data_IF_858322337925
#
_entry.id   IF_858322337925
#
_cell.length_a   1.000
_cell.length_b   1.000
_cell.length_c   1.000
_cell.angle_alpha   90.00
_cell.angle_beta   90.00
_cell.angle_gamma   90.00
#
_symmetry.space_group_name_H-M   'P 1'
#
loop_
_entity.id
_entity.type
_entity.pdbx_description
1 polymer ?
#
# COMPACT_ATOMS: atom_id res chain seq x y z
N UNK A 1 -17.06 -17.45 -10.48
CA UNK A 1 -16.13 -15.99 -11.08
C UNK A 1 -17.07 -14.91 -10.18
N UNK A 2 -17.98 -15.08 -9.72
CA UNK A 2 -18.61 -14.06 -8.09
C UNK A 2 -17.46 -13.73 -7.04
N UNK A 3 -17.27 -15.32 -6.47
CA UNK A 3 -16.03 -15.48 -5.61
C UNK A 3 -14.83 -14.98 -5.96
N UNK A 4 -14.38 -14.99 -7.15
CA UNK A 4 -13.09 -14.78 -7.53
C UNK A 4 -12.86 -13.02 -7.42
N UNK A 5 -13.69 -12.48 -7.58
CA UNK A 5 -14.03 -11.19 -7.80
C UNK A 5 -14.19 -10.49 -6.30
N UNK A 6 -14.79 -11.30 -5.40
CA UNK A 6 -15.11 -10.86 -4.25
C UNK A 6 -13.98 -11.38 -3.25
N UNK A 7 -13.20 -12.48 -3.57
CA UNK A 7 -11.89 -12.61 -2.77
C UNK A 7 -10.55 -11.48 -2.81
N UNK A 8 -10.83 -10.49 -4.37
CA UNK A 8 -9.92 -9.58 -4.72
C UNK A 8 -10.29 -8.78 -3.94
N UNK A 9 -11.33 -8.12 -4.20
CA UNK A 9 -11.60 -7.22 -3.40
C UNK A 9 -12.10 -7.24 -1.75
N UNK A 10 -11.69 -8.15 -1.24
CA UNK A 10 -12.10 -8.37 0.17
C UNK A 10 -10.40 -8.06 0.62
N UNK A 11 -9.30 -9.44 -0.19
CA UNK A 11 -7.97 -9.26 0.03
C UNK A 11 -7.51 -7.70 0.27
N UNK A 12 -8.04 -7.00 -1.14
CA UNK A 12 -7.70 -5.78 -1.43
C UNK A 12 -7.51 -4.57 -0.42
N UNK A 13 -8.83 -4.57 -0.06
CA UNK A 13 -9.04 -3.96 1.44
C UNK A 13 -8.50 -4.13 2.43
N UNK A 14 -8.48 -5.45 2.76
CA UNK A 14 -7.18 -6.25 3.71
C UNK A 14 -6.32 -5.58 3.97
N UNK A 15 -5.47 -5.97 2.69
CA UNK A 15 -3.95 -5.24 2.69
C UNK A 15 -3.78 -3.56 3.00
N UNK A 16 -4.79 -3.00 1.85
CA UNK A 16 -5.29 -1.66 2.02
C UNK A 16 -4.68 -1.20 3.46
N UNK A 17 -5.54 -1.77 4.32
CA UNK A 17 -5.85 -1.56 5.84
C UNK A 17 -4.54 -1.73 7.01
N UNK A 18 -4.11 -2.81 6.51
CA UNK A 18 -3.29 -3.05 7.01
C UNK A 18 -1.91 -2.22 7.04
N UNK A 19 -1.53 -2.41 5.63
CA UNK A 19 -0.17 -1.47 4.95
C UNK A 19 -0.54 0.35 5.76
N UNK A 20 -1.67 0.62 5.67
CA UNK A 20 -1.88 1.88 6.11
C UNK A 20 -1.78 2.12 7.87
N UNK A 21 -2.20 0.95 8.52
CA UNK A 21 -1.72 1.17 9.75
C UNK A 21 -0.29 0.92 10.05
N UNK A 22 0.45 0.27 9.22
CA UNK A 22 2.12 0.28 9.21
C UNK A 22 2.51 2.06 8.94
N UNK A 23 1.81 2.50 8.17
CA UNK A 23 2.11 3.78 7.73
C UNK A 23 2.28 4.83 9.07
N UNK A 24 1.00 4.70 9.38
CA UNK A 24 -0.03 5.76 10.52
C UNK A 24 0.81 5.39 11.43
N UNK A 25 1.22 4.47 12.24
CA UNK A 25 2.07 3.79 12.98
C UNK A 25 3.02 4.51 12.67
N UNK A 26 4.28 4.17 11.87
CA UNK A 26 5.58 5.09 11.95
C UNK A 26 5.69 6.80 11.85
N UNK A 27 4.39 7.14 11.09
CA UNK A 27 4.68 8.70 11.15
C UNK A 27 3.95 9.33 12.44
N UNK A 28 2.95 8.38 13.45
CA UNK A 28 2.83 8.66 14.52
C UNK A 28 4.22 9.18 15.53
N UNK A 29 5.55 8.06 15.32
CA UNK A 29 6.36 7.72 15.84
C UNK A 29 7.38 9.16 15.53
N UNK A 30 7.34 9.74 14.40
CA UNK A 30 8.02 10.40 13.51
C UNK A 30 9.36 9.54 12.84
N UNK A 31 8.78 7.92 12.70
CA UNK A 31 9.84 6.98 11.17
C UNK A 31 9.32 8.36 10.08
N UNK A 32 10.44 8.48 9.17
CA UNK A 32 10.02 8.88 8.22
C UNK A 32 9.72 7.45 6.82
N UNK A 33 8.47 7.73 6.17
CA UNK A 33 7.84 6.62 5.20
C UNK A 33 8.47 7.16 3.97
N UNK A 34 9.51 6.87 3.25
CA UNK A 34 9.61 6.99 1.92
C UNK A 34 9.21 6.53 0.82
N UNK A 35 8.18 5.60 1.14
CA UNK A 35 6.88 4.87 -0.20
C UNK A 35 6.29 4.23 0.76
N UNK A 36 5.35 4.50 0.45
CA UNK A 36 3.69 3.68 1.03
C UNK A 36 2.94 3.24 -0.87
N UNK A 37 3.21 1.28 -0.91
CA UNK A 37 2.95 0.77 -1.97
C UNK A 37 1.78 -0.24 -1.69
N UNK A 38 0.36 0.07 -2.45
CA UNK A 38 -0.34 -0.95 -2.73
C UNK A 38 -0.59 -1.09 -4.04
N UNK A 39 -0.44 -3.03 -3.55
CA UNK A 39 0.13 -3.81 -4.97
C UNK A 39 1.63 -4.05 -4.71
N UNK A 40 2.30 -4.74 -5.28
CA UNK A 40 3.05 -5.07 -5.76
C UNK A 40 3.53 -5.33 -7.05
N UNK A 41 4.88 -5.19 -7.46
CA UNK A 41 5.82 -4.90 -8.53
C UNK A 41 5.48 -3.67 -9.56
N UNK A 42 5.75 -3.39 -10.92
CA UNK A 42 5.58 -2.37 -11.54
C UNK A 42 4.71 -1.69 -11.20
N UNK A 43 5.27 -0.07 -11.09
CA UNK A 43 4.28 0.72 -10.75
C UNK A 43 2.92 1.41 -11.95
N UNK A 44 1.95 1.37 -11.73
CA UNK A 44 0.91 1.88 -12.43
C UNK A 44 0.54 3.00 -11.89
N UNK A 45 0.43 3.80 -11.14
CA UNK A 45 0.21 5.25 -10.62
C UNK A 45 0.88 5.13 -9.63
N UNK A 46 1.29 6.69 -9.19
CA UNK A 46 2.13 7.00 -8.22
C UNK A 46 2.29 8.44 -8.13
N UNK A 47 2.29 9.35 -6.65
CA UNK A 47 2.70 10.66 -6.46
C UNK A 47 3.22 10.54 -5.57
N UNK A 48 4.38 12.45 -5.47
CA UNK A 48 5.02 11.89 -4.69
C UNK A 48 4.10 13.18 -3.44
N UNK A 49 3.94 13.35 -2.41
CA UNK A 49 3.97 14.04 -1.21
C UNK A 49 4.53 14.00 -0.03
N UNK A 50 4.87 15.60 -0.25
CA UNK A 50 6.31 15.15 1.13
C UNK A 50 7.56 14.30 0.42
N UNK A 51 7.98 13.98 1.62
CA UNK A 51 8.88 12.79 1.33
C UNK A 51 8.47 11.50 1.36
N UNK A 52 7.13 11.02 1.46
CA UNK A 52 6.34 9.53 1.19
C UNK A 52 5.86 9.64 -0.28
N UNK A 53 6.19 9.14 -0.95
CA UNK A 53 5.95 8.02 -2.06
C UNK A 53 4.96 7.32 -2.65
N UNK A 54 3.22 7.79 -2.71
CA UNK A 54 2.74 7.04 -2.72
C UNK A 54 2.29 6.40 -4.14
N UNK A 55 2.21 4.84 -4.06
CA UNK A 55 1.95 4.27 -5.52
C UNK A 55 0.77 3.12 -5.10
N UNK A 56 0.57 2.85 -6.42
CA UNK A 56 -0.78 1.74 -6.80
C UNK A 56 0.13 1.20 -7.75
N UNK A 57 0.45 -0.42 -7.72
CA UNK A 57 1.25 -1.66 -8.12
C UNK A 57 0.46 -2.30 -9.06
N UNK A 58 0.28 -3.05 -10.43
CA UNK A 58 0.05 -3.96 -11.05
C UNK A 58 -0.47 -5.01 -10.07
N UNK A 59 0.04 -5.76 -9.91
CA UNK A 59 -0.43 -6.80 -8.90
C UNK A 59 -0.86 -6.65 -7.16
N UNK A 60 -2.37 -7.12 -7.22
CA UNK A 60 -3.14 -5.91 -6.27
C UNK A 60 -2.96 -7.34 -4.91
N UNK A 61 -2.06 -8.23 -4.81
CA UNK A 61 -1.50 -9.32 -3.87
C UNK A 61 -0.47 -9.07 -3.07
N UNK A 62 -0.77 -7.33 -2.41
CA UNK A 62 0.38 -7.17 -1.22
C UNK A 62 0.44 -6.15 -1.01
N UNK A 63 0.92 -5.24 -0.77
CA UNK A 63 1.25 -3.87 -0.38
C UNK A 63 2.68 -3.76 0.70
N UNK A 64 3.31 -2.93 0.51
CA UNK A 64 4.30 -2.44 1.37
C UNK A 64 5.07 -1.21 2.06
N UNK A 65 5.15 -0.76 3.32
CA UNK A 65 5.90 0.47 3.72
C UNK A 65 7.34 0.89 3.55
N UNK A 66 7.84 1.18 3.27
CA UNK A 66 9.58 1.72 3.05
C UNK A 66 9.69 2.48 4.03
N UNK A 67 9.89 1.83 5.61
CA UNK A 67 10.78 2.92 6.06
C UNK A 67 11.85 3.64 6.20
N UNK A 68 12.39 4.63 6.35
CA UNK A 68 14.25 4.68 6.64
C UNK A 68 14.74 4.25 8.19
#
# INVERSE_FOLDING_TARGET
>A
MTYVLATIVVLGVLIFVHELGHFMAAKSVGIDVQRFSIGLGPTMFGFRRGETEYVISWVPLGGYVKMG
#
